data_IF_105053532179
#
_entry.id   IF_105053532179
#
_cell.length_a   1.000
_cell.length_b   1.000
_cell.length_c   1.000
_cell.angle_alpha   90.00
_cell.angle_beta   90.00
_cell.angle_gamma   90.00
#
_symmetry.space_group_name_H-M   'P 1'
#
loop_
_entity.id
_entity.type
_entity.pdbx_description
1 polymer ?
#
# COMPACT_ATOMS: atom_id res chain seq x y z
N UNK A 1 12.34 -5.67 -18.74
CA UNK A 1 11.78 -6.98 -18.48
C UNK A 1 12.36 -8.60 -18.82
N UNK A 2 13.97 -8.10 -18.55
CA UNK A 2 15.24 -9.05 -18.92
C UNK A 2 15.07 -9.86 -17.64
N UNK A 3 14.98 -9.15 -16.54
CA UNK A 3 15.03 -10.07 -15.19
C UNK A 3 13.23 -10.53 -14.58
N UNK A 4 12.45 -10.21 -15.04
CA UNK A 4 11.50 -11.48 -14.34
C UNK A 4 11.37 -13.10 -14.25
N UNK A 5 11.16 -12.97 -12.98
CA UNK A 5 11.88 -14.44 -12.69
C UNK A 5 10.65 -15.45 -13.20
N UNK A 6 10.85 -16.89 -13.57
CA UNK A 6 9.63 -17.63 -13.88
C UNK A 6 9.00 -18.52 -12.71
N UNK A 7 9.78 -18.34 -11.71
CA UNK A 7 8.72 -18.54 -10.18
C UNK A 7 9.24 -17.87 -9.11
N UNK A 8 8.29 -17.24 -8.47
CA UNK A 8 8.67 -16.83 -7.42
C UNK A 8 8.08 -17.65 -5.94
N UNK A 9 8.91 -17.73 -4.96
CA UNK A 9 8.76 -18.71 -3.93
C UNK A 9 8.72 -17.42 -2.51
N UNK A 10 7.07 -17.58 -2.13
CA UNK A 10 6.87 -17.46 -1.31
C UNK A 10 6.66 -17.91 0.57
N UNK A 11 7.75 -18.00 1.06
CA UNK A 11 7.89 -18.69 1.94
C UNK A 11 8.16 -18.10 3.35
N UNK A 12 6.67 -17.68 4.21
CA UNK A 12 6.24 -17.48 5.48
C UNK A 12 7.46 -17.38 6.83
N UNK A 13 8.04 -18.56 6.48
CA UNK A 13 9.38 -19.01 7.65
C UNK A 13 10.54 -17.92 7.34
N UNK A 14 10.64 -17.60 6.33
CA UNK A 14 12.14 -16.40 6.19
C UNK A 14 11.82 -15.46 6.44
N UNK A 15 10.10 -14.73 7.14
CA UNK A 15 10.11 -13.60 7.42
C UNK A 15 9.63 -13.14 8.57
N UNK A 16 9.76 -14.56 9.69
CA UNK A 16 9.13 -14.91 10.80
C UNK A 16 9.87 -13.88 12.39
N UNK A 17 11.24 -13.99 11.40
CA UNK A 17 12.18 -13.11 12.55
C UNK A 17 12.51 -11.88 12.07
N UNK A 18 11.61 -11.23 11.02
CA UNK A 18 11.48 -9.51 10.85
C UNK A 18 10.94 -8.77 12.06
N UNK A 19 12.09 -7.61 12.34
CA UNK A 19 11.51 -6.81 13.47
C UNK A 19 10.08 -6.16 13.28
N UNK A 20 9.40 -6.13 13.86
CA UNK A 20 8.01 -5.44 14.06
C UNK A 20 7.82 -4.32 13.48
N UNK A 21 9.05 -2.88 13.70
CA UNK A 21 8.97 -1.91 12.95
C UNK A 21 9.66 -2.12 11.72
N UNK A 22 10.33 -3.19 11.23
CA UNK A 22 10.45 -3.29 9.85
C UNK A 22 10.05 -3.91 9.17
N UNK A 23 8.83 -4.56 9.67
CA UNK A 23 7.80 -5.29 9.12
C UNK A 23 6.08 -4.45 9.03
N UNK A 24 6.50 -3.40 9.92
CA UNK A 24 4.97 -2.40 9.46
C UNK A 24 5.94 -1.21 8.36
N UNK A 25 7.24 -1.08 8.53
CA UNK A 25 7.51 -0.16 7.24
C UNK A 25 7.60 -1.19 5.91
N UNK A 26 8.15 -2.11 6.08
CA UNK A 26 7.86 -2.94 4.40
C UNK A 26 6.46 -2.70 3.94
N UNK A 27 5.67 -3.10 5.25
CA UNK A 27 3.97 -3.29 4.78
C UNK A 27 3.31 -2.04 4.67
N UNK A 28 3.67 -1.09 5.32
CA UNK A 28 3.13 0.24 4.71
C UNK A 28 3.72 0.68 3.04
N UNK A 29 5.18 0.39 2.71
CA UNK A 29 5.72 0.38 1.33
C UNK A 29 4.93 -0.69 0.40
N UNK A 30 4.34 -1.84 0.73
CA UNK A 30 3.76 -2.48 -0.43
C UNK A 30 2.38 -2.39 -0.77
N UNK A 31 1.54 -1.02 0.73
CA UNK A 31 0.52 -0.71 0.38
C UNK A 31 0.28 0.41 -0.47
N UNK A 32 1.91 1.11 -0.24
CA UNK A 32 2.00 2.52 -1.04
C UNK A 32 1.88 2.31 -2.25
N UNK A 33 2.48 1.32 -2.99
CA UNK A 33 2.73 0.62 -4.32
C UNK A 33 1.53 0.18 -4.85
N UNK A 34 0.66 -0.54 -4.19
CA UNK A 34 -0.90 -1.02 -4.61
C UNK A 34 -1.67 0.08 -4.57
N UNK A 35 -1.92 1.42 -3.91
CA UNK A 35 -2.35 2.17 -4.22
C UNK A 35 -2.30 3.53 -5.16
N UNK A 36 -1.01 3.60 -5.11
CA UNK A 36 -0.54 4.12 -6.29
C UNK A 36 -1.02 3.51 -7.70
N UNK A 37 -0.29 2.77 -7.48
CA UNK A 37 -0.68 1.51 -8.76
C UNK A 37 -2.34 1.32 -9.04
N UNK A 38 -3.17 1.75 -8.15
CA UNK A 38 -4.58 1.47 -8.89
C UNK A 38 -4.93 3.03 -8.73
N UNK A 39 -4.70 3.79 -8.48
CA UNK A 39 -4.98 5.65 -9.08
C UNK A 39 -4.22 5.95 -9.89
N UNK A 40 -3.23 5.64 -10.36
CA UNK A 40 -2.30 5.68 -11.83
C UNK A 40 -3.26 5.88 -12.42
N UNK A 41 -2.39 7.35 -13.37
CA UNK A 41 -3.05 7.65 -14.24
C UNK A 41 -2.18 7.68 -16.09
N UNK A 42 -1.56 6.04 -15.65
CA UNK A 42 -0.56 5.43 -16.43
C UNK A 42 -1.28 5.23 -17.64
N UNK A 43 -0.75 4.97 -19.27
CA UNK A 43 -1.77 4.18 -20.27
C UNK A 43 -1.70 3.31 -20.19
N UNK A 44 -1.03 2.16 -19.38
CA UNK A 44 -0.49 0.98 -18.84
C UNK A 44 -1.36 0.36 -18.07
N UNK A 45 -1.90 1.72 -17.09
CA UNK A 45 -3.01 1.00 -16.00
C UNK A 45 -4.72 0.44 -16.71
N UNK A 46 -4.62 -0.88 -15.83
CA UNK A 46 -5.41 -1.83 -16.58
C UNK A 46 -6.34 -2.35 -15.66
N UNK A 47 -7.22 -2.95 -16.25
CA UNK A 47 -8.05 -3.66 -15.00
C UNK A 47 -7.66 -4.74 -14.02
N UNK A 48 -6.31 -5.36 -15.03
CA UNK A 48 -6.00 -6.78 -14.20
C UNK A 48 -4.76 -5.80 -13.08
N UNK A 49 -4.04 -4.79 -13.65
CA UNK A 49 -3.14 -4.22 -12.19
C UNK A 49 -4.29 -3.53 -11.40
N UNK A 50 -5.06 -3.13 -11.46
CA UNK A 50 -6.15 -2.78 -10.83
C UNK A 50 -6.60 -3.69 -9.84
N UNK A 51 -7.01 -4.88 -10.02
CA UNK A 51 -7.31 -6.12 -9.38
C UNK A 51 -6.19 -6.69 -8.44
N UNK A 52 -4.91 -6.52 -8.99
CA UNK A 52 -3.79 -6.95 -7.99
C UNK A 52 -4.01 -6.00 -6.84
N UNK A 53 -3.96 -4.91 -7.43
CA UNK A 53 -3.70 -3.73 -6.39
C UNK A 53 -4.35 -3.72 -5.39
N UNK A 54 -5.94 -3.83 -5.18
CA UNK A 54 -7.50 -3.97 -4.94
C UNK A 54 -6.92 -5.14 -3.88
N UNK A 55 -6.96 -6.69 -4.44
CA UNK A 55 -6.77 -7.96 -3.79
C UNK A 55 -5.13 -7.74 -2.54
N UNK A 56 -3.85 -7.16 -3.38
CA UNK A 56 -2.74 -6.95 -2.15
C UNK A 56 -3.71 -5.72 -1.17
N UNK A 57 -4.51 -4.72 -1.17
CA UNK A 57 -4.66 -4.05 -0.08
C UNK A 57 -5.32 -5.06 1.01
N UNK A 58 -6.69 -5.59 0.36
CA UNK A 58 -7.14 -6.42 1.00
C UNK A 58 -6.04 -7.66 2.24
N UNK A 59 -4.96 -7.78 1.20
CA UNK A 59 -4.17 -9.02 2.30
C UNK A 59 -3.43 -8.00 3.33
N UNK A 60 -3.11 -6.84 2.52
CA UNK A 60 -1.87 -6.04 3.49
C UNK A 60 -2.69 -5.72 4.72
N UNK A 61 -3.93 -4.93 4.29
CA UNK A 61 -5.14 -4.29 5.58
C UNK A 61 -5.52 -5.12 6.53
N UNK A 62 -5.72 -6.52 6.36
CA UNK A 62 -5.97 -7.49 7.35
C UNK A 62 -4.83 -8.04 8.09
N UNK A 63 -3.88 -7.64 7.83
CA UNK A 63 -2.76 -8.92 8.33
C UNK A 63 -1.35 -8.07 8.86
N UNK A 64 -1.44 -6.67 8.67
CA UNK A 64 0.03 -5.80 8.77
C UNK A 64 -0.09 -5.19 10.27
N UNK A 65 -1.31 -5.27 10.95
CA UNK A 65 -1.06 -4.92 12.77
C UNK A 65 -0.86 -6.52 13.22
N UNK A 66 -1.59 -7.73 12.51
CA UNK A 66 -0.97 -9.22 13.32
C UNK A 66 0.29 -9.47 12.79
N UNK A 67 0.79 -9.01 11.98
CA UNK A 67 2.08 -9.36 11.49
C UNK A 67 2.92 -8.53 12.28
N UNK A 68 2.88 -7.63 12.80
CA UNK A 68 3.78 -6.25 13.28
C UNK A 68 3.71 -6.69 14.82
N UNK A 69 2.59 -7.21 15.69
CA UNK A 69 2.31 -7.30 16.87
C UNK A 69 2.70 -9.57 16.85
N UNK A 70 2.82 -9.97 16.57
CA UNK A 70 2.62 -11.23 16.50
C UNK A 70 3.16 -12.01 15.37
N UNK A 71 4.02 -11.00 14.59
CA UNK A 71 4.12 -11.75 13.34
C UNK A 71 5.30 -13.09 13.37
N UNK A 72 5.94 -13.17 14.67
CA UNK A 72 6.85 -14.80 14.64
C UNK A 72 6.15 -15.88 15.30
N UNK A 73 4.70 -16.04 15.35
CA UNK A 73 3.86 -16.33 15.67
C UNK A 73 3.10 -16.73 14.69
N UNK A 74 2.48 -16.20 13.76
CA UNK A 74 1.62 -16.14 12.62
C UNK A 74 2.29 -16.07 11.58
N UNK A 75 2.49 -17.45 11.22
CA UNK A 75 2.50 -17.91 10.06
C UNK A 75 1.82 -17.32 8.58
N UNK A 76 0.24 -17.19 9.42
CA UNK A 76 -0.84 -17.19 8.59
C UNK A 76 -0.95 -15.28 7.95
N UNK A 77 -0.97 -14.47 8.98
CA UNK A 77 -0.37 -13.44 8.61
C UNK A 77 1.02 -13.16 7.90
N UNK A 78 2.08 -13.47 8.22
CA UNK A 78 3.36 -13.38 7.18
C UNK A 78 3.19 -13.94 5.90
N UNK A 79 1.80 -14.86 5.33
CA UNK A 79 1.89 -15.19 4.30
C UNK A 79 0.98 -14.21 3.42
N UNK A 80 0.48 -13.93 4.15
CA UNK A 80 -0.49 -12.85 3.42
C UNK A 80 0.02 -11.51 2.97
N UNK A 81 1.07 -11.19 4.16
CA UNK A 81 1.84 -9.69 3.71
C UNK A 81 3.06 -10.21 2.51
N UNK A 82 3.62 -11.52 2.55
CA UNK A 82 4.42 -11.94 1.51
C UNK A 82 3.21 -11.63 -0.13
N UNK A 83 2.23 -12.26 -0.20
CA UNK A 83 1.12 -12.56 -1.35
C UNK A 83 0.86 -11.47 -1.57
N UNK A 84 0.37 -10.34 -0.03
CA UNK A 84 0.26 -8.87 -0.61
C UNK A 84 1.04 -8.09 -1.14
N UNK A 85 2.72 -8.29 -1.18
CA UNK A 85 3.44 -7.69 -1.43
C UNK A 85 3.65 -7.81 -2.74
N UNK A 86 3.62 -9.22 -3.33
CA UNK A 86 4.14 -9.80 -4.51
C UNK A 86 2.91 -9.13 -5.43
N UNK A 87 1.65 -9.17 -5.10
CA UNK A 87 0.28 -8.77 -5.89
C UNK A 87 0.43 -7.45 -6.22
N UNK A 88 1.36 -6.58 -4.89
CA UNK A 88 1.61 -4.91 -5.40
C UNK A 88 2.77 -4.74 -5.88
N UNK A 89 4.04 -5.91 -6.08
CA UNK A 89 4.68 -5.62 -7.18
C UNK A 89 4.19 -5.83 -8.53
N UNK A 90 3.35 -6.75 -8.96
CA UNK A 90 2.88 -6.85 -9.98
C UNK A 90 1.83 -6.06 -10.66
N UNK A 91 1.41 -5.77 -9.81
CA UNK A 91 0.65 -4.54 -10.20
C UNK A 91 1.23 -2.85 -10.38
N UNK A 92 2.39 -2.85 -9.64
CA UNK A 92 3.07 -1.68 -10.30
C UNK A 92 4.01 -1.78 -11.46
N UNK A 93 4.61 -3.24 -11.75
CA UNK A 93 5.12 -3.24 -12.82
C UNK A 93 4.53 -2.94 -14.14
N UNK A 94 3.20 -3.08 -14.02
CA UNK A 94 2.58 -2.40 -15.59
C UNK A 94 1.80 -1.10 -14.55
N UNK A 95 1.42 -0.64 -13.61
CA UNK A 95 1.05 1.12 -13.45
C UNK A 95 2.10 1.68 -12.50
N UNK A 96 3.05 2.24 -12.97
CA UNK A 96 4.19 2.35 -12.32
C UNK A 96 3.80 3.83 -10.99
N UNK A 97 4.84 3.62 -10.08
CA UNK A 97 4.45 4.44 -8.66
C UNK A 97 4.81 5.83 -9.57
N UNK A 98 4.03 6.73 -8.30
CA UNK A 98 3.96 8.53 -8.74
C UNK A 98 4.59 8.95 -7.38
N UNK A 99 3.91 10.14 -6.84
CA UNK A 99 4.42 11.35 -6.49
C UNK A 99 4.83 10.90 -4.99
N UNK A 100 4.35 9.50 -4.43
CA UNK A 100 4.25 9.10 -2.98
C UNK A 100 5.83 8.91 -3.01
N UNK A 101 6.24 7.72 -3.94
CA UNK A 101 7.78 7.39 -4.25
C UNK A 101 8.61 8.28 -4.53
N UNK A 102 8.37 9.47 -5.18
CA UNK A 102 9.00 10.49 -5.74
C UNK A 102 9.53 11.56 -4.53
N UNK A 103 8.68 11.85 -4.17
CA UNK A 103 8.68 12.62 -3.05
C UNK A 103 9.28 11.82 -1.64
N UNK A 104 9.11 10.82 -1.54
CA UNK A 104 9.96 10.06 -0.14
C UNK A 104 11.55 9.65 -0.52
N UNK A 105 12.08 9.62 -1.88
CA UNK A 105 13.54 9.81 -2.20
C UNK A 105 14.14 10.55 -1.67
N UNK A 106 14.16 11.50 -1.67
CA UNK A 106 14.92 13.23 -0.92
C UNK A 106 14.67 12.33 0.57
N UNK A 107 13.55 11.95 1.38
CA UNK A 107 13.73 11.84 2.93
C UNK A 107 15.04 10.54 3.46
N UNK A 108 14.72 9.87 2.28
CA UNK A 108 15.80 8.35 2.66
C UNK A 108 17.11 8.96 2.21
N UNK A 109 17.26 9.73 1.22
CA UNK A 109 18.91 10.15 0.36
C UNK A 109 19.49 11.30 1.45
N UNK A 110 18.51 11.85 1.91
CA UNK A 110 19.16 13.11 2.99
C UNK A 110 19.45 12.81 4.34
N UNK A 111 18.44 12.59 4.92
CA UNK A 111 17.73 12.55 6.07
C UNK A 111 17.93 10.60 6.47
N UNK A 112 18.22 9.80 5.78
CA UNK A 112 18.42 8.40 6.40
C UNK A 112 17.46 7.77 6.98
N UNK A 113 15.86 8.25 6.66
CA UNK A 113 14.85 7.58 7.17
C UNK A 113 14.44 6.65 5.97
N UNK A 114 14.39 5.26 6.59
CA UNK A 114 13.75 4.21 5.85
C UNK A 114 12.86 4.24 4.46
N UNK A 115 13.20 3.66 3.72
CA UNK A 115 11.97 3.64 2.17
C UNK A 115 10.29 3.71 2.59
N UNK A 116 9.80 2.97 3.41
CA UNK A 116 8.49 2.31 3.64
C UNK A 116 8.24 3.69 4.52
N UNK A 117 8.77 3.91 5.74
CA UNK A 117 8.49 5.21 6.74
C UNK A 117 8.37 6.40 5.92
N UNK A 118 9.12 6.78 4.78
CA UNK A 118 9.39 8.02 4.19
C UNK A 118 8.13 7.75 2.95
N UNK A 119 7.99 6.74 2.63
CA UNK A 119 6.26 6.75 2.36
C UNK A 119 5.17 6.78 2.86
N UNK A 120 5.10 6.31 4.50
CA UNK A 120 4.20 6.06 5.16
C UNK A 120 3.89 8.07 5.58
N UNK A 121 5.57 8.61 5.36
CA UNK A 121 5.32 10.33 6.04
C UNK A 121 4.59 10.72 4.70
N UNK A 122 4.74 10.41 3.62
CA UNK A 122 4.45 11.70 2.45
C UNK A 122 2.99 11.08 1.97
N UNK A 123 2.55 10.32 2.30
CA UNK A 123 1.11 9.36 1.53
C UNK A 123 0.28 10.11 1.67
N UNK A 124 -0.42 10.50 3.02
CA UNK A 124 -1.55 11.17 3.39
C UNK A 124 -1.69 13.01 2.90
N UNK A 125 -0.51 13.38 2.33
CA UNK A 125 -0.37 14.61 1.50
C UNK A 125 -0.36 14.74 0.19
N UNK A 126 0.18 13.16 0.02
CA UNK A 126 -0.06 13.20 -1.76
C UNK A 126 -1.83 12.89 -2.17
N UNK A 127 -2.12 11.70 -1.40
CA UNK A 127 -3.65 11.95 -1.04
C UNK A 127 -4.47 12.92 -1.38
N UNK A 128 -4.38 13.83 -0.24
CA UNK A 128 -4.99 14.82 0.29
C UNK A 128 -4.83 15.89 -1.04
N UNK A 129 -3.93 15.68 -1.76
CA UNK A 129 -3.42 16.74 -2.91
C UNK A 129 -4.39 15.92 -4.11
N UNK A 130 -4.54 14.85 -4.61
CA UNK A 130 -4.73 14.00 -5.79
C UNK A 130 -6.47 13.98 -5.21
N UNK A 131 -6.46 13.53 -4.03
CA UNK A 131 -8.32 13.95 -3.72
C UNK A 131 -9.02 15.57 -4.51
N UNK A 132 -8.36 16.10 -5.04
CA UNK A 132 -8.97 17.39 -5.80
C UNK A 132 -9.82 17.13 -7.17
N UNK A 133 -8.79 15.95 -7.92
CA UNK A 133 -9.31 15.81 -8.92
C UNK A 133 -10.84 14.02 -8.51
N UNK A 134 -11.75 14.87 -9.13
CA UNK A 134 -13.07 13.91 -8.83
C UNK A 134 -12.87 12.36 -9.59
N UNK A 135 -12.20 11.77 -9.85
CA UNK A 135 -12.54 10.65 -10.59
C UNK A 135 -10.89 10.18 -9.42
N UNK A 136 -9.92 10.35 -9.32
CA UNK A 136 -8.90 10.32 -8.72
C UNK A 136 -9.49 10.06 -7.13
N UNK A 137 -10.28 11.16 -6.74
CA UNK A 137 -11.24 10.67 -5.41
C UNK A 137 -11.67 9.67 -5.23
N UNK A 138 -13.01 9.29 -6.18
CA UNK A 138 -13.73 8.20 -6.36
C UNK A 138 -12.85 6.94 -6.16
N UNK A 139 -11.81 6.88 -7.14
CA UNK A 139 -10.73 5.65 -6.91
C UNK A 139 -10.33 5.17 -5.63
N UNK A 140 -9.95 6.59 -4.87
CA UNK A 140 -9.34 6.50 -3.20
C UNK A 140 -10.59 6.03 -2.09
N UNK A 141 -11.30 6.72 -2.65
CA UNK A 141 -12.79 6.36 -1.54
C UNK A 141 -12.87 4.56 -2.23
N UNK A 142 -13.27 4.19 -2.96
CA UNK A 142 -13.13 2.77 -3.33
C UNK A 142 -12.06 2.19 -2.55
N UNK A 143 -11.01 2.66 -2.56
CA UNK A 143 -9.79 1.76 -1.93
C UNK A 143 -10.32 1.96 -0.05
N UNK A 144 -10.65 3.44 0.00
CA UNK A 144 -11.09 3.38 1.52
C UNK A 144 -11.60 2.55 2.28
N UNK A 145 -12.70 1.78 1.85
CA UNK A 145 -13.62 0.86 2.04
C UNK A 145 -13.02 -0.52 1.88
N UNK A 146 -11.86 -0.80 1.80
CA UNK A 146 -10.87 -1.67 1.87
C UNK A 146 -10.28 -1.91 2.91
N UNK A 147 -9.19 -0.66 2.92
CA UNK A 147 -7.86 -0.56 4.06
C UNK A 147 -8.53 -0.41 5.30
N UNK A 148 -9.54 0.58 5.39
CA UNK A 148 -10.66 0.98 6.25
C UNK A 148 -12.15 0.69 6.56
N UNK A 149 -12.07 -0.28 6.82
CA UNK A 149 -13.07 -0.78 6.45
C UNK A 149 -14.36 -0.20 7.59
N UNK A 150 -14.08 0.49 8.47
CA UNK A 150 -15.16 1.27 9.70
C UNK A 150 -15.56 2.95 9.02
N UNK A 151 -15.08 3.16 7.44
CA UNK A 151 -15.40 4.01 6.90
C UNK A 151 -16.53 4.05 6.02
N UNK A 152 -17.23 2.80 5.78
CA UNK A 152 -18.16 2.20 5.10
C UNK A 152 -19.44 3.13 5.20
N UNK A 153 -19.32 3.19 6.50
CA UNK A 153 -20.90 4.02 7.01
C UNK A 153 -21.04 5.30 6.62
N UNK A 154 -19.64 6.34 6.66
CA UNK A 154 -19.55 7.46 6.16
C UNK A 154 -20.31 7.98 4.77
N UNK A 155 -21.69 8.85 4.78
CA UNK A 155 -22.44 8.80 3.78
C UNK A 155 -22.08 9.79 3.27
N UNK A 156 -21.70 11.01 3.69
CA UNK A 156 -21.25 12.44 2.85
C UNK A 156 -20.03 12.09 2.59
N UNK A 157 -19.65 12.52 1.38
CA UNK A 157 -18.75 12.70 0.32
C UNK A 157 -17.13 13.44 0.90
N UNK A 158 -17.69 14.39 1.63
CA UNK A 158 -16.75 15.02 1.95
C UNK A 158 -16.36 15.13 3.32
N UNK A 159 -17.05 14.52 4.38
CA UNK A 159 -16.43 13.38 5.34
C UNK A 159 -15.54 12.61 5.45
N UNK A 160 -16.10 11.59 4.57
CA UNK A 160 -15.41 10.46 4.08
C UNK A 160 -13.88 10.89 3.48
N UNK A 161 -14.00 11.97 2.54
CA UNK A 161 -12.72 12.22 2.66
C UNK A 161 -11.62 12.40 3.48
N UNK A 162 -12.15 13.34 4.25
CA UNK A 162 -11.76 13.80 5.11
C UNK A 162 -10.86 12.99 6.69
N UNK A 163 -11.85 12.33 6.47
CA UNK A 163 -11.44 10.50 7.38
C UNK A 163 -10.70 10.05 6.85
N UNK A 164 -11.00 9.58 5.60
CA UNK A 164 -9.68 8.49 5.10
C UNK A 164 -8.45 9.58 4.84
N UNK A 165 -8.39 10.41 4.33
CA UNK A 165 -6.87 11.54 4.74
C UNK A 165 -6.47 11.12 6.38
N UNK A 166 -7.16 11.31 7.19
CA UNK A 166 -7.28 10.59 8.81
C UNK A 166 -6.57 9.79 9.20
N UNK A 167 -7.02 8.72 9.01
CA UNK A 167 -6.53 7.81 9.32
C UNK A 167 -5.30 7.23 8.83
N UNK A 168 -4.57 7.78 7.64
CA UNK A 168 -3.13 8.18 7.42
C UNK A 168 -2.11 8.83 8.06
N UNK A 169 -2.65 9.71 9.25
CA UNK A 169 -2.07 10.16 10.22
C UNK A 169 -1.80 9.64 11.40
N UNK A 170 -3.36 9.47 11.94
CA UNK A 170 -3.23 8.40 13.20
C UNK A 170 -2.48 7.46 13.44
#
# INVERSE_FOLDING_TARGET
KVIIPDLAILDPILTSDIPPKTTASTGIDAMVHAIEAFTSKSKNNNPISKALAEKSLMLLSDSIIKAVENGKNDAVARNQMLLGSLMAGMSFANSPVAAVHALAYPLGGIYKITHGLSNALILPYVVRFNMKDDETRDSYLHLSDIIFPQLKHIKYLEDKTLAFVNEFIN
#
